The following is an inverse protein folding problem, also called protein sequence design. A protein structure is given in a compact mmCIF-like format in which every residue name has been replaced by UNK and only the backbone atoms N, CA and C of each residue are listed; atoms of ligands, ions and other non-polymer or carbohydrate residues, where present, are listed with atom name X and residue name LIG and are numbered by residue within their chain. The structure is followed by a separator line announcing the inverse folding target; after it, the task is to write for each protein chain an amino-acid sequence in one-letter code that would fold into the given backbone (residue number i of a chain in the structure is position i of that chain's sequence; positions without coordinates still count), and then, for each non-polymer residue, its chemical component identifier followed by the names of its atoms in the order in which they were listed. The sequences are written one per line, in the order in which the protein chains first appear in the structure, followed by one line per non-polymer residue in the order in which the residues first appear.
data_IF_723464046328
#
_entry.id   IF_723464046328
#
_cell.length_a   1.000
_cell.length_b   1.000
_cell.length_c   1.000
_cell.angle_alpha   90.00
_cell.angle_beta   90.00
_cell.angle_gamma   90.00
#
_symmetry.space_group_name_H-M   'P 1'
#
loop_
_entity.id
_entity.type
_entity.pdbx_description
1 polymer ?
#
# COMPACT_ATOMS: atom_id res chain seq x y z
N UNK A 1 -11.26 -6.26 -25.02
CA UNK A 1 -12.80 -5.71 -24.40
C UNK A 1 -13.03 -6.68 -22.82
N UNK A 2 -12.18 -7.68 -22.62
CA UNK A 2 -12.61 -8.21 -21.27
C UNK A 2 -11.75 -7.34 -20.28
N UNK A 3 -11.08 -6.76 -20.28
CA UNK A 3 -9.83 -5.68 -19.41
C UNK A 3 -10.74 -4.78 -19.21
N UNK A 4 -11.41 -4.23 -20.49
CA UNK A 4 -12.09 -2.84 -20.05
C UNK A 4 -13.30 -2.79 -19.21
N UNK A 5 -14.28 -4.01 -19.25
CA UNK A 5 -15.08 -4.09 -18.90
C UNK A 5 -15.14 -4.13 -17.04
N UNK A 6 -13.67 -5.13 -16.86
CA UNK A 6 -13.74 -4.81 -15.47
C UNK A 6 -12.96 -3.74 -15.31
N UNK A 7 -12.47 -3.28 -15.78
CA UNK A 7 -11.87 -1.61 -15.21
C UNK A 7 -12.85 -0.29 -15.09
N UNK A 8 -14.20 -0.27 -15.80
CA UNK A 8 -15.58 0.06 -15.70
C UNK A 8 -15.92 -0.21 -14.33
N UNK A 9 -16.23 -1.18 -13.82
CA UNK A 9 -16.73 -2.23 -12.99
C UNK A 9 -15.90 -1.25 -11.65
N UNK A 10 -14.20 -1.53 -11.42
CA UNK A 10 -13.66 -1.38 -10.58
C UNK A 10 -13.41 0.58 -10.84
N UNK A 11 -13.57 1.35 -11.64
CA UNK A 11 -13.95 3.07 -11.35
C UNK A 11 -14.85 3.10 -11.17
N UNK A 12 -16.71 2.67 -10.94
CA UNK A 12 -17.86 3.07 -10.61
C UNK A 12 -17.36 2.54 -9.58
N UNK A 13 -17.04 1.26 -8.56
CA UNK A 13 -17.42 0.62 -7.65
C UNK A 13 -16.34 1.77 -6.73
N UNK A 14 -14.99 2.10 -7.53
CA UNK A 14 -14.19 3.31 -6.95
C UNK A 14 -14.76 4.67 -5.84
N UNK A 15 -15.38 5.16 -7.61
CA UNK A 15 -16.25 6.12 -7.02
C UNK A 15 -17.34 5.95 -5.85
N UNK A 16 -17.88 4.92 -6.19
CA UNK A 16 -19.16 5.04 -4.51
C UNK A 16 -18.30 5.14 -3.51
N UNK A 17 -17.35 3.83 -3.18
CA UNK A 17 -16.89 3.52 -2.29
C UNK A 17 -15.88 4.96 -1.78
N UNK A 18 -15.49 5.72 -2.44
CA UNK A 18 -15.03 7.04 -1.82
C UNK A 18 -15.93 8.22 -1.13
N UNK A 19 -17.34 7.67 -1.61
CA UNK A 19 -18.26 8.86 -0.92
C UNK A 19 -19.31 8.47 -0.17
N UNK A 20 -19.66 7.00 0.62
CA UNK A 20 -20.56 6.56 0.72
C UNK A 20 -19.49 5.19 1.62
N UNK A 21 -20.21 4.63 2.81
CA UNK A 21 -20.50 3.54 3.18
C UNK A 21 -20.48 2.21 2.72
N UNK A 22 -19.40 1.13 3.04
CA UNK A 22 -19.67 -0.54 2.70
C UNK A 22 -20.73 -1.34 2.12
N UNK A 23 -22.05 -1.11 3.46
CA UNK A 23 -22.98 -1.18 3.35
C UNK A 23 -24.18 -0.87 3.08
N UNK A 24 -24.19 0.30 2.43
CA UNK A 24 -24.89 1.13 1.74
C UNK A 24 -24.78 1.00 0.26
N UNK A 25 -23.49 0.43 -0.33
CA UNK A 25 -23.69 0.21 -1.92
C UNK A 25 -23.97 -0.81 -2.05
N UNK A 26 -24.80 -1.12 -3.42
CA UNK A 26 -25.19 -2.52 -3.76
C UNK A 26 -24.47 -2.31 -5.42
N UNK A 27 -24.18 -4.09 -5.62
CA UNK A 27 -23.32 -4.50 -7.15
C UNK A 27 -24.42 -4.00 -8.02
N UNK A 28 -25.79 -3.18 -7.84
CA UNK A 28 -26.86 -2.53 -8.92
C UNK A 28 -26.29 -1.48 -8.89
N UNK A 29 -26.05 -0.99 -7.94
CA UNK A 29 -25.83 0.27 -7.99
C UNK A 29 -24.61 0.75 -9.21
N UNK A 30 -23.13 -0.37 -8.99
CA UNK A 30 -22.11 -0.52 -9.39
C UNK A 30 -22.09 -0.37 -11.09
N UNK A 31 -23.54 -1.52 -11.45
CA UNK A 31 -23.40 -1.95 -12.55
C UNK A 31 -24.46 -0.49 -13.25
N UNK A 32 -24.94 -0.18 -12.62
CA UNK A 32 -26.03 1.35 -13.45
C UNK A 32 -24.70 2.57 -13.90
N UNK A 33 -23.61 2.28 -12.56
CA UNK A 33 -23.00 3.44 -12.60
C UNK A 33 -22.07 3.54 -14.11
N UNK A 34 -21.23 1.85 -14.32
CA UNK A 34 -20.55 1.34 -14.60
C UNK A 34 -20.82 1.18 -16.46
N UNK A 35 -22.30 1.37 -16.46
CA UNK A 35 -22.93 0.85 -18.08
C UNK A 35 -22.75 -0.58 -18.32
N UNK A 36 -23.73 -1.10 -17.17
CA UNK A 36 -23.50 -2.87 -17.66
C UNK A 36 -24.43 -3.16 -17.42
N UNK A 37 -24.84 -4.82 -17.94
CA UNK A 37 -26.03 -5.69 -17.50
C UNK A 37 -25.51 -6.31 -15.85
N UNK A 38 -26.47 -6.04 -14.41
CA UNK A 38 -25.64 -6.54 -13.18
C UNK A 38 -25.82 -7.92 -13.93
N UNK A 39 -25.62 -8.93 -14.37
CA UNK A 39 -25.52 -10.55 -14.20
C UNK A 39 -23.66 -9.86 -14.89
N UNK A 40 -23.70 -9.06 -15.67
CA UNK A 40 -21.72 -8.62 -16.28
C UNK A 40 -20.82 -9.03 -14.54
N UNK A 41 -21.66 -8.15 -13.68
CA UNK A 41 -20.59 -7.90 -12.43
C UNK A 41 -19.79 -9.56 -11.88
N UNK A 42 -21.26 -10.02 -11.87
CA UNK A 42 -20.52 -11.69 -11.21
C UNK A 42 -19.65 -12.35 -12.28
N UNK A 43 -19.28 -12.16 -13.85
CA UNK A 43 -18.10 -12.95 -14.63
C UNK A 43 -17.07 -12.40 -13.69
N UNK A 44 -16.82 -10.89 -13.38
CA UNK A 44 -15.55 -10.61 -12.70
C UNK A 44 -15.29 -10.57 -11.60
N UNK A 45 -16.45 -10.68 -10.86
CA UNK A 45 -16.56 -10.65 -9.41
C UNK A 45 -16.91 -11.75 -8.36
N UNK A 46 -16.85 -12.26 -7.75
CA UNK A 46 -17.78 -13.23 -6.92
C UNK A 46 -19.05 -12.85 -6.09
N UNK A 47 -18.26 -11.52 -5.66
CA UNK A 47 -19.47 -10.76 -4.06
C UNK A 47 -19.08 -9.36 -4.23
N UNK A 48 -19.47 -8.84 -3.85
CA UNK A 48 -19.37 -7.22 -3.01
C UNK A 48 -17.66 -7.01 -2.55
N UNK A 49 -17.75 -8.30 -1.48
CA UNK A 49 -16.34 -8.00 -1.11
C UNK A 49 -15.24 -7.94 -1.77
N UNK A 50 -15.40 -9.26 -2.86
CA UNK A 50 -13.98 -9.52 -3.89
C UNK A 50 -14.06 -7.93 -4.73
N UNK A 51 -14.93 -7.51 -4.99
CA UNK A 51 -15.23 -6.57 -5.99
C UNK A 51 -14.64 -5.05 -5.40
N UNK A 52 -15.03 -4.88 -3.84
CA UNK A 52 -14.15 -4.03 -3.18
C UNK A 52 -12.33 -3.72 -2.71
N UNK A 53 -12.19 -5.41 -2.86
CA UNK A 53 -10.99 -5.99 -2.14
C UNK A 53 -10.06 -5.48 -3.81
N UNK A 54 -10.49 -6.39 -4.65
CA UNK A 54 -9.74 -6.00 -5.85
C UNK A 54 -9.70 -4.23 -6.90
N UNK A 55 -10.74 -3.86 -6.03
CA UNK A 55 -10.74 -2.40 -6.30
C UNK A 55 -9.32 -1.38 -5.53
N UNK A 56 -9.48 -1.95 -4.11
CA UNK A 56 -8.24 -1.38 -3.16
C UNK A 56 -7.00 -1.69 -3.45
N UNK A 57 -6.99 -2.84 -3.83
CA UNK A 57 -5.49 -3.17 -4.48
C UNK A 57 -5.44 -2.78 -6.05
N UNK A 58 -5.92 -2.40 -6.69
CA UNK A 58 -5.89 -1.85 -7.78
C UNK A 58 -4.55 -0.56 -8.05
N UNK A 59 -3.46 -1.58 -9.29
CA UNK A 59 -2.48 -0.51 -9.56
C UNK A 59 -2.03 -1.30 -8.18
N UNK A 60 -1.62 -2.31 -7.27
CA UNK A 60 -0.69 -2.03 -6.01
C UNK A 60 0.84 -3.16 -6.95
N UNK A 61 0.39 -3.93 -7.74
CA UNK A 61 1.34 -4.50 -8.64
C UNK A 61 2.34 -3.29 -9.11
N UNK A 62 1.97 -2.80 -10.18
CA UNK A 62 2.60 -1.69 -10.67
C UNK A 62 3.67 -0.06 -9.40
N UNK A 63 2.51 -0.29 -8.27
CA UNK A 63 3.40 0.22 -7.46
C UNK A 63 4.54 -0.68 -7.14
N UNK A 64 4.41 -2.08 -6.78
CA UNK A 64 5.46 -2.69 -5.99
C UNK A 64 6.62 -2.70 -7.53
N UNK A 65 6.06 -2.97 -8.67
CA UNK A 65 7.16 -3.03 -9.66
C UNK A 65 8.09 -1.86 -9.95
N UNK A 66 7.44 -0.36 -9.65
CA UNK A 66 7.89 0.92 -10.01
C UNK A 66 9.42 0.82 -8.69
N UNK A 67 8.81 0.55 -7.49
CA UNK A 67 9.84 0.18 -6.41
C UNK A 67 10.95 -0.46 -6.35
N UNK A 68 10.86 -1.72 -7.23
CA UNK A 68 11.84 -2.25 -7.91
C UNK A 68 12.80 -1.77 -8.78
N UNK A 69 11.93 -0.94 -9.87
CA UNK A 69 13.01 -0.71 -10.71
C UNK A 69 13.15 0.60 -9.95
N UNK A 70 13.00 1.53 -9.72
CA UNK A 70 13.67 2.44 -8.52
C UNK A 70 15.06 1.86 -7.69
N UNK A 71 14.69 1.12 -7.08
CA UNK A 71 16.06 0.21 -6.39
C UNK A 71 17.40 -0.07 -8.11
N UNK A 72 17.11 0.15 -8.77
CA UNK A 72 18.42 0.06 -9.49
C UNK A 72 19.38 1.62 -10.35
N UNK A 73 18.33 2.37 -9.91
CA UNK A 73 18.91 4.28 -10.52
C UNK A 73 19.72 4.63 -9.14
N UNK A 74 21.43 4.53 -10.38
CA UNK A 74 22.37 5.77 -9.15
C UNK A 74 22.37 6.54 -8.63
N UNK A 75 20.92 6.88 -7.94
CA UNK A 75 20.64 8.06 -7.22
C UNK A 75 21.42 7.64 -5.94
N UNK A 76 21.75 9.03 -4.79
CA UNK A 76 22.08 8.58 -3.39
C UNK A 76 21.24 7.77 -3.06
N UNK A 77 21.68 6.37 -1.48
CA UNK A 77 20.22 6.42 -0.99
C UNK A 77 19.30 6.69 -0.25
N UNK A 78 19.44 8.08 0.41
CA UNK A 78 18.61 8.83 1.17
C UNK A 78 17.67 9.23 0.16
N UNK A 79 17.91 9.49 -0.98
CA UNK A 79 17.11 10.09 -1.61
C UNK A 79 16.03 9.13 -2.43
N UNK A 80 16.44 7.74 -2.70
CA UNK A 80 15.79 6.86 -3.23
C UNK A 80 15.25 6.49 -2.33
N UNK A 81 15.41 6.38 -0.93
CA UNK A 81 14.36 5.72 0.09
C UNK A 81 13.33 7.10 0.25
N UNK A 82 13.82 8.41 0.19
CA UNK A 82 12.58 9.37 0.10
C UNK A 82 11.63 9.50 -1.06
N UNK A 83 11.98 8.76 -2.20
CA UNK A 83 11.10 8.27 -3.38
C UNK A 83 10.31 6.66 -2.98
N UNK A 84 10.90 6.47 -2.35
CA UNK A 84 10.09 5.00 -1.97
C UNK A 84 9.39 5.35 -1.38
N UNK A 85 9.00 6.02 -0.50
CA UNK A 85 8.34 6.76 0.41
C UNK A 85 7.29 8.07 0.34
N UNK A 86 7.61 8.06 -0.62
CA UNK A 86 6.50 9.22 -1.65
C UNK A 86 5.89 8.21 -3.08
N UNK A 87 6.07 7.09 -3.15
CA UNK A 87 5.23 6.06 -3.75
C UNK A 87 4.54 5.70 -2.89
N UNK A 88 4.82 5.31 -1.88
CA UNK A 88 3.83 3.99 -0.65
C UNK A 88 2.98 4.88 -0.40
N UNK A 89 3.08 6.29 0.09
CA UNK A 89 2.37 7.19 1.07
C UNK A 89 1.60 7.76 0.29
N UNK A 90 1.62 8.29 -1.48
CA UNK A 90 0.93 8.14 -2.29
C UNK A 90 -0.14 7.49 -2.59
N UNK A 91 0.15 6.05 -2.76
CA UNK A 91 -0.61 4.85 -3.19
C UNK A 91 -1.94 4.78 -2.26
N UNK A 92 -1.11 4.82 -0.64
CA UNK A 92 -2.13 4.61 0.19
C UNK A 92 -3.19 6.09 0.50
N UNK A 93 -2.93 7.29 0.37
CA UNK A 93 -3.38 8.41 0.27
C UNK A 93 -4.51 8.60 -0.50
N UNK A 94 -4.60 7.71 -1.76
CA UNK A 94 -5.03 7.93 -3.02
C UNK A 94 -6.46 7.00 -2.60
N UNK A 95 -6.07 6.03 -2.10
CA UNK A 95 -6.91 4.82 -1.44
C UNK A 95 -7.51 5.20 -0.71
N UNK A 96 -7.46 6.15 0.53
CA UNK A 96 -7.55 6.07 1.98
C UNK A 96 -8.69 5.48 2.82
N UNK A 97 -9.82 5.82 1.63
CA UNK A 97 -11.10 5.58 2.36
C UNK A 97 -11.29 4.00 2.62
N UNK A 98 -10.66 3.51 0.62
CA UNK A 98 -11.03 2.10 0.70
C UNK A 98 -9.88 1.52 1.85
N UNK A 99 -9.09 1.88 2.07
CA UNK A 99 -7.95 0.70 3.42
C UNK A 99 -8.79 1.58 4.93
N UNK A 100 -9.64 2.48 5.10
CA UNK A 100 -10.16 2.95 6.56
C UNK A 100 -11.37 1.91 6.25
N UNK A 101 -11.93 1.21 4.86
CA UNK A 101 -13.02 0.19 4.97
C UNK A 101 -12.39 -1.27 5.56
N UNK A 102 -11.48 -1.44 5.01
CA UNK A 102 -10.80 -2.59 5.21
C UNK A 102 -10.68 -2.72 6.72
N UNK A 103 -10.00 -2.01 7.30
CA UNK A 103 -9.65 -1.90 8.48
C UNK A 103 -10.65 -1.98 9.59
N UNK A 104 -11.29 -0.86 9.04
CA UNK A 104 -13.11 -1.33 9.89
C UNK A 104 -13.88 -1.85 10.26
N UNK A 105 -13.97 -3.07 8.90
CA UNK A 105 -14.77 -4.41 8.27
C UNK A 105 -13.04 -5.72 8.89
N UNK A 106 -12.57 -5.35 9.15
CA UNK A 106 -11.25 -6.22 8.84
C UNK A 106 -11.19 -7.77 9.22
N UNK A 107 -11.61 -7.67 10.29
CA UNK A 107 -11.83 -8.98 11.51
C UNK A 107 -12.89 -9.98 10.86
N UNK A 108 -14.46 -8.76 10.64
CA UNK A 108 -15.89 -10.19 10.48
C UNK A 108 -15.56 -10.56 8.66
N UNK A 109 -15.10 -9.61 7.82
CA UNK A 109 -15.09 -9.52 6.77
C UNK A 109 -13.75 -10.57 6.15
N UNK A 110 -12.95 -10.75 7.17
CA UNK A 110 -11.53 -11.49 6.95
C UNK A 110 -11.75 -13.21 7.15
N UNK A 111 -12.81 -13.26 8.43
CA UNK A 111 -12.93 -14.50 8.95
C UNK A 111 -14.31 -14.89 7.97
N UNK A 112 -15.15 -14.49 7.62
CA UNK A 112 -16.04 -15.05 7.04
C UNK A 112 -15.42 -15.67 5.47
N UNK A 113 -14.26 -16.10 5.04
CA UNK A 113 -13.71 -17.15 4.42
C UNK A 113 -13.76 -16.58 2.77
N UNK A 114 -13.27 -16.59 2.24
CA UNK A 114 -13.20 -16.30 0.56
C UNK A 114 -11.45 -16.04 0.14
N UNK A 115 -10.51 -16.45 0.70
CA UNK A 115 -9.18 -16.29 0.84
C UNK A 115 -8.62 -14.93 0.63
N UNK A 116 -9.26 -13.82 1.15
CA UNK A 116 -9.26 -12.12 1.32
C UNK A 116 -8.15 -12.10 1.96
N UNK A 117 -8.01 -12.76 3.28
CA UNK A 117 -6.90 -12.76 4.29
C UNK A 117 -5.66 -12.85 3.59
N UNK A 118 -5.86 -14.16 3.23
CA UNK A 118 -4.45 -14.73 2.30
C UNK A 118 -4.01 -13.98 1.45
N UNK A 119 -4.92 -13.08 0.35
CA UNK A 119 -4.27 -12.60 -0.98
C UNK A 119 -3.97 -11.19 -0.34
N UNK A 120 -4.37 -10.50 1.27
CA UNK A 120 -4.14 -9.24 1.40
C UNK A 120 -2.62 -9.77 2.10
N UNK A 121 -2.10 -10.94 3.05
CA UNK A 121 -1.18 -10.83 3.34
C UNK A 121 0.09 -11.34 2.35
N UNK A 122 -0.42 -11.99 1.50
CA UNK A 122 0.46 -11.88 -0.55
C UNK A 122 0.57 -10.83 -0.25
N UNK A 123 -0.18 -9.70 -0.81
CA UNK A 123 -0.18 -8.70 -1.09
C UNK A 123 1.19 -7.73 -0.38
N UNK A 124 0.39 -7.73 1.07
CA UNK A 124 2.10 -6.98 1.90
C UNK A 124 2.98 -8.00 2.01
N UNK A 125 3.27 -8.56 1.89
CA UNK A 125 4.70 -9.62 1.85
C UNK A 125 5.09 -8.99 0.60
N UNK A 126 4.53 -8.79 -0.95
CA UNK A 126 5.02 -8.30 -1.84
C UNK A 126 5.79 -7.09 -2.12
N UNK A 127 4.69 -5.80 -1.44
CA UNK A 127 5.37 -4.54 -0.97
C UNK A 127 6.03 -4.81 0.37
N UNK A 128 6.42 -5.44 0.87
CA UNK A 128 7.79 -5.43 1.82
C UNK A 128 8.97 -5.96 1.47
N UNK A 129 8.61 -7.18 0.53
CA UNK A 129 9.74 -7.53 -0.35
C UNK A 129 10.57 -6.47 -0.90
N UNK A 130 9.66 -5.75 -1.88
CA UNK A 130 10.04 -4.53 -2.91
C UNK A 130 10.69 -3.38 -2.14
N UNK A 131 10.07 -2.49 -0.88
CA UNK A 131 11.08 -1.72 0.37
C UNK A 131 12.48 -2.96 0.33
N UNK A 132 11.96 -4.01 0.81
CA UNK A 132 13.71 -4.40 1.40
C UNK A 132 14.50 -4.90 0.65
N UNK A 133 14.34 -5.01 -0.68
CA UNK A 133 15.52 -4.63 -2.06
C UNK A 133 15.99 -3.63 -2.23
N UNK A 134 15.34 -2.69 -1.71
CA UNK A 134 15.86 -1.42 -1.93
C UNK A 134 16.87 -1.21 -0.35
N UNK A 135 16.35 -1.11 0.38
CA UNK A 135 17.20 -1.64 2.25
C UNK A 135 18.08 -2.02 1.45
N UNK A 136 17.88 -4.00 0.97
CA UNK A 136 19.40 -3.83 0.78
C UNK A 136 20.34 -3.87 0.06
N UNK A 137 19.85 -2.72 -0.91
CA UNK A 137 21.24 -2.05 -1.26
C UNK A 137 21.79 -0.63 0.21
N UNK A 138 20.73 0.02 0.35
CA UNK A 138 21.88 0.80 1.64
C UNK A 138 22.79 -0.25 2.26
N UNK A 139 22.22 -1.48 2.70
CA UNK A 139 22.69 -2.66 3.67
C UNK A 139 24.40 -2.66 2.35
N UNK A 140 24.33 -2.96 1.16
CA UNK A 140 25.74 -3.13 0.43
C UNK A 140 26.38 -1.66 0.40
N UNK A 141 25.81 -0.69 0.51
CA UNK A 141 26.83 0.64 0.61
C UNK A 141 27.28 1.06 1.88
N UNK A 142 26.89 0.45 2.34
CA UNK A 142 27.25 0.82 3.97
C UNK A 142 26.52 2.05 4.79
N UNK A 143 25.10 2.52 4.19
CA UNK A 143 24.18 3.43 4.56
C UNK A 143 23.42 2.66 5.56
N UNK A 144 23.12 1.31 5.88
CA UNK A 144 22.30 0.85 6.46
C UNK A 144 22.88 -0.50 7.09
N UNK A 145 22.64 -0.41 8.53
CA UNK A 145 22.89 -1.84 9.21
C UNK A 145 22.98 -3.12 8.45
N UNK A 146 23.59 -4.35 8.64
CA UNK A 146 23.67 -5.40 8.47
C UNK A 146 23.64 -6.62 9.61
N UNK A 147 23.07 -6.02 10.74
CA UNK A 147 22.31 -6.90 11.65
C UNK A 147 20.94 -7.31 12.12
N UNK A 148 20.62 -6.61 10.95
CA UNK A 148 18.80 -6.44 10.92
C UNK A 148 18.90 -7.12 9.61
N UNK A 149 17.67 -8.48 9.18
CA UNK A 149 17.07 -8.22 8.42
C UNK A 149 16.56 -7.56 6.99
N UNK A 150 16.83 -7.19 5.85
CA UNK A 150 16.20 -6.05 4.98
C UNK A 150 14.69 -5.87 5.19
N UNK A 151 14.12 -7.46 5.51
CA UNK A 151 12.78 -7.27 5.25
C UNK A 151 12.07 -6.64 6.82
N UNK A 152 12.82 -7.09 8.10
CA UNK A 152 12.22 -6.32 9.25
C UNK A 152 12.68 -4.87 9.67
N UNK A 153 13.76 -4.27 8.55
CA UNK A 153 13.57 -2.96 8.79
C UNK A 153 12.40 -2.54 7.35
N UNK A 154 12.74 -2.90 6.46
CA UNK A 154 11.21 -2.74 5.56
C UNK A 154 9.81 -2.82 6.26
N UNK A 155 9.46 -3.44 7.10
CA UNK A 155 8.38 -3.16 7.88
C UNK A 155 8.10 -2.38 9.02
N UNK A 156 9.73 -2.06 9.39
CA UNK A 156 9.40 -1.03 10.32
C UNK A 156 9.42 0.30 9.68
N UNK A 157 10.18 0.62 8.18
CA UNK A 157 9.88 1.79 7.79
C UNK A 157 8.11 1.87 7.05
N UNK A 158 7.75 0.77 6.57
CA UNK A 158 5.87 0.46 6.38
C UNK A 158 5.60 0.81 7.62
N UNK A 159 5.71 0.63 9.03
CA UNK A 159 4.96 0.89 9.63
C UNK A 159 5.14 2.47 10.24
N UNK A 160 6.16 3.34 10.29
CA UNK A 160 6.52 4.85 10.40
C UNK A 160 5.56 5.59 9.47
N UNK A 161 5.31 4.96 8.52
CA UNK A 161 4.44 5.49 7.29
C UNK A 161 2.94 5.28 7.78
N UNK A 162 3.12 4.03 7.97
CA UNK A 162 1.73 4.02 8.42
C UNK A 162 0.78 4.88 9.47
N UNK A 163 2.28 4.71 10.65
CA UNK A 163 1.43 5.97 11.72
C UNK A 163 1.68 7.47 11.31
N UNK A 164 2.51 7.44 10.34
CA UNK A 164 2.63 9.33 10.21
C UNK A 164 0.79 9.14 8.78
N UNK A 165 0.92 8.08 8.13
CA UNK A 165 -0.66 8.42 7.84
C UNK A 165 -1.82 8.64 8.39
N UNK A 166 -2.09 8.09 9.46
CA UNK A 166 -2.98 7.72 10.05
C UNK A 166 -3.20 8.24 11.52
N UNK A 167 -2.01 7.81 12.57
CA UNK A 167 -1.80 8.22 13.77
C UNK A 167 -1.78 9.86 13.95
N UNK A 168 -0.86 10.29 13.00
CA UNK A 168 -0.51 11.72 12.92
C UNK A 168 -1.18 12.56 12.22
N UNK A 169 -2.17 12.31 11.28
CA UNK A 169 -3.02 12.63 10.37
C UNK A 169 -3.67 14.70 10.97
N UNK A 170 -3.74 14.48 11.96
CA UNK A 170 -3.85 15.85 12.45
C UNK A 170 -3.05 16.94 13.12
N UNK A 171 -1.29 15.99 12.81
CA UNK A 171 -0.54 17.45 13.48
C UNK A 171 -0.03 17.60 12.05
N UNK A 172 0.69 18.92 12.35
CA UNK A 172 1.03 19.88 11.35
C UNK A 172 2.13 18.96 9.89
N UNK A 173 1.68 19.18 8.91
CA UNK A 173 2.48 18.71 7.86
C UNK A 173 3.93 18.52 7.92
N UNK A 174 4.26 19.82 8.58
CA UNK A 174 5.82 20.26 8.40
C UNK A 174 6.54 19.13 9.50
N UNK A 175 5.64 18.86 10.73
CA UNK A 175 6.29 17.91 11.55
C UNK A 175 6.64 16.45 11.76
N UNK A 176 5.22 16.23 10.12
CA UNK A 176 5.48 14.56 10.08
C UNK A 176 5.40 14.23 8.44
N UNK A 177 6.85 15.20 7.97
CA UNK A 177 7.05 15.29 6.42
C UNK A 177 8.26 13.81 6.78
N UNK A 178 7.80 13.49 5.46
CA UNK A 178 8.29 12.34 4.53
C UNK A 178 9.64 12.29 4.87
N UNK A 179 10.33 13.52 4.76
CA UNK A 179 11.84 13.81 4.57
C UNK A 179 12.37 13.68 5.93
N UNK A 180 11.76 13.79 7.19
CA UNK A 180 12.14 13.66 8.53
C UNK A 180 11.48 12.13 8.86
N UNK A 181 10.42 11.33 8.41
CA UNK A 181 10.12 9.93 8.70
C UNK A 181 11.07 9.33 7.90
N UNK A 182 12.13 9.81 6.87
CA UNK A 182 13.65 9.03 5.99
C UNK A 182 14.61 9.44 7.03
N UNK A 183 14.66 10.56 7.71
CA UNK A 183 15.80 11.06 8.69
C UNK A 183 15.90 9.99 9.52
N UNK A 184 14.91 10.07 10.29
CA UNK A 184 14.21 9.25 11.59
C UNK A 184 15.03 8.09 11.08
N UNK A 185 14.65 7.37 10.18
CA UNK A 185 14.60 6.02 9.49
C UNK A 185 16.05 5.68 9.84
N UNK A 186 16.71 6.47 8.70
CA UNK A 186 18.30 6.55 8.58
C UNK A 186 19.29 6.74 10.05
N UNK A 187 18.80 7.45 10.90
CA UNK A 187 19.60 7.51 12.32
C UNK A 187 19.00 5.97 13.24
N UNK A 188 18.10 5.49 12.91
CA UNK A 188 17.90 4.37 13.85
C UNK A 188 18.56 3.14 12.71
N UNK A 189 18.17 3.39 11.75
CA UNK A 189 18.59 2.00 10.85
C UNK A 189 19.88 1.88 10.27
N UNK A 190 20.54 3.30 10.96
CA UNK A 190 21.82 3.47 10.13
C UNK A 190 23.03 2.89 11.04
N UNK A 191 24.29 2.72 10.04
CA UNK A 191 25.22 2.01 10.72
C UNK A 191 25.19 2.30 12.17
N UNK A 192 25.73 1.11 13.20
CA UNK A 192 25.94 1.83 14.39
C UNK A 192 26.96 2.38 14.86
N UNK A 193 27.47 3.29 15.53
CA UNK A 193 28.87 4.49 15.98
C UNK A 193 29.46 3.19 16.12
N UNK A 194 30.97 3.12 15.70
CA UNK A 194 31.97 2.43 16.41
C UNK A 194 32.15 2.58 18.34
N UNK A 195 32.10 1.31 19.15
CA UNK A 195 32.27 1.36 19.98
C UNK A 195 33.01 2.43 20.33
N UNK A 196 32.51 3.53 21.64
CA UNK A 196 33.35 4.41 21.89
C UNK A 196 34.67 3.69 22.95
N UNK A 197 35.88 4.08 22.68
CA UNK A 197 36.94 3.19 23.46
C UNK A 197 37.05 4.20 24.59
#
# INVERSE_FOLDING_TARGET
MHSDKKQRIMQAAEQLFRTRQFHEITLDEVARLADIGKGTIYLYFSDKEDLFFQTAVAGFEEMCELLRQNATNGIKFRDGLLRTCETVSGFFRQRRPLFLMILSQGERAMERGGGLRERWLERRKNMTGAVAAIIARGVGSGDIRSDIPAEVLAEYLLGMLRTRSWELEDWPEAERSLAGVVDLYISGAGRPAPPRK
#
